data_IF_572645117218
#
_entry.id   IF_572645117218
#
_cell.length_a   1.000
_cell.length_b   1.000
_cell.length_c   1.000
_cell.angle_alpha   90.00
_cell.angle_beta   90.00
_cell.angle_gamma   90.00
#
_symmetry.space_group_name_H-M   'P 1'
#
loop_
_entity.id
_entity.type
_entity.pdbx_description
1 polymer ?
#
# COMPACT_ATOMS: atom_id res chain seq x y z
N UNK A 1 15.37 -10.37 -12.07
CA UNK A 1 17.15 -9.89 -12.49
C UNK A 1 17.77 -11.21 -12.33
N UNK A 2 17.76 -11.25 -10.77
CA UNK A 2 18.73 -12.23 -9.98
C UNK A 2 18.25 -14.12 -10.51
N UNK A 3 17.17 -14.16 -11.26
CA UNK A 3 16.44 -15.46 -11.43
C UNK A 3 16.67 -15.48 -12.59
N UNK A 4 17.34 -14.68 -13.48
CA UNK A 4 17.84 -15.27 -15.13
C UNK A 4 19.18 -15.30 -15.33
N UNK A 5 20.03 -14.90 -13.81
CA UNK A 5 21.57 -14.52 -13.60
C UNK A 5 21.93 -15.95 -12.86
N UNK A 6 21.06 -17.62 -12.69
CA UNK A 6 20.73 -18.25 -11.78
C UNK A 6 21.64 -17.48 -10.44
N UNK A 7 21.89 -16.74 -9.53
CA UNK A 7 22.43 -16.05 -8.60
C UNK A 7 21.28 -16.00 -7.31
N UNK A 8 21.83 -16.46 -6.23
CA UNK A 8 20.58 -15.80 -4.92
C UNK A 8 20.53 -14.61 -4.97
N UNK A 9 19.92 -14.32 -4.40
CA UNK A 9 19.27 -12.32 -3.91
C UNK A 9 19.32 -12.46 -2.86
N UNK A 10 19.95 -11.55 -2.41
CA UNK A 10 20.26 -11.52 -0.41
C UNK A 10 18.91 -10.41 -0.23
N UNK A 11 18.53 -10.18 0.75
CA UNK A 11 17.34 -10.10 1.21
C UNK A 11 17.37 -9.77 2.96
N UNK A 12 16.65 -9.02 3.24
CA UNK A 12 16.44 -8.03 4.83
C UNK A 12 14.88 -8.29 4.73
N UNK A 13 14.15 -8.98 5.72
CA UNK A 13 12.47 -8.68 6.51
C UNK A 13 12.45 -8.33 7.89
N UNK A 14 11.93 -7.45 7.62
CA UNK A 14 11.85 -5.84 8.55
C UNK A 14 10.54 -6.04 9.18
N UNK A 15 10.23 -6.59 10.68
CA UNK A 15 8.94 -6.83 11.04
C UNK A 15 8.93 -5.83 12.12
N UNK A 16 7.49 -5.35 12.37
CA UNK A 16 7.40 -4.16 13.54
C UNK A 16 8.31 -2.79 13.02
N UNK A 17 8.08 -2.63 12.08
CA UNK A 17 8.45 -1.05 11.77
C UNK A 17 7.73 0.13 11.77
N UNK A 18 8.08 1.12 12.15
CA UNK A 18 6.76 2.34 11.54
C UNK A 18 6.29 2.37 10.74
N UNK A 19 4.83 2.79 11.23
CA UNK A 19 3.27 2.38 10.06
C UNK A 19 3.86 3.30 8.46
N UNK A 20 4.58 4.35 9.15
CA UNK A 20 4.94 4.96 7.67
C UNK A 20 6.11 4.45 6.27
N UNK A 21 6.37 3.46 7.45
CA UNK A 21 7.48 2.45 6.35
C UNK A 21 6.30 1.61 5.71
N UNK A 22 5.38 0.94 6.33
CA UNK A 22 4.66 -0.05 5.76
C UNK A 22 3.30 0.80 4.64
N UNK A 23 3.27 1.64 4.73
CA UNK A 23 2.58 2.58 3.98
C UNK A 23 2.98 3.13 2.49
N UNK A 24 4.87 3.38 2.78
CA UNK A 24 5.35 3.27 1.95
C UNK A 24 5.74 2.27 0.90
N UNK A 25 5.80 1.08 1.78
CA UNK A 25 6.17 -0.58 0.93
C UNK A 25 4.55 -0.43 -0.18
N UNK A 26 3.76 -0.17 0.12
CA UNK A 26 2.45 -0.38 -0.16
C UNK A 26 2.16 0.77 -1.75
N UNK A 27 2.81 1.67 -1.66
CA UNK A 27 2.99 2.95 -2.38
C UNK A 27 4.17 2.88 -3.79
N UNK A 28 2.86 2.86 -4.95
CA UNK A 28 3.48 2.41 -6.39
C UNK A 28 4.09 3.82 -6.60
N UNK A 29 5.57 3.61 -6.19
CA UNK A 29 6.48 5.09 -6.32
C UNK A 29 7.20 5.34 -8.38
N UNK A 30 7.49 6.31 -8.89
CA UNK A 30 7.90 6.31 -9.71
C UNK A 30 9.00 5.68 -9.49
N UNK A 31 9.47 4.82 -10.72
CA UNK A 31 11.41 4.74 -11.02
C UNK A 31 12.26 5.48 -10.71
N UNK A 32 12.99 5.40 -9.82
CA UNK A 32 14.11 5.76 -8.95
C UNK A 32 13.56 6.72 -7.76
N UNK A 33 12.30 6.66 -7.78
CA UNK A 33 12.34 6.83 -6.23
C UNK A 33 12.39 6.12 -4.95
N UNK A 34 12.75 6.37 -4.12
CA UNK A 34 12.69 5.60 -3.19
C UNK A 34 11.63 5.11 -2.05
N UNK A 35 11.31 3.90 -1.67
CA UNK A 35 10.34 4.19 -0.70
C UNK A 35 10.71 4.40 0.44
N UNK A 36 12.11 4.01 1.54
CA UNK A 36 12.36 4.52 2.41
C UNK A 36 12.55 5.95 2.50
N UNK A 37 12.62 6.73 1.24
CA UNK A 37 12.07 8.06 1.16
C UNK A 37 11.14 8.87 1.65
N UNK A 38 10.23 7.93 0.88
CA UNK A 38 8.52 8.53 1.24
C UNK A 38 8.19 7.75 2.75
N UNK A 39 8.86 6.88 3.21
CA UNK A 39 8.61 6.78 4.88
C UNK A 39 9.10 7.46 5.24
N UNK A 40 10.56 8.54 5.52
CA UNK A 40 10.95 9.34 6.19
C UNK A 40 10.23 10.38 5.94
N UNK A 41 9.63 11.05 4.72
CA UNK A 41 8.86 12.41 4.50
C UNK A 41 7.56 12.11 5.33
N UNK A 42 6.91 10.92 5.35
CA UNK A 42 5.47 10.59 6.21
C UNK A 42 5.66 10.92 7.49
N UNK A 43 7.15 10.04 8.15
CA UNK A 43 7.29 9.94 9.47
C UNK A 43 7.81 11.29 9.90
N UNK A 44 8.29 12.50 8.83
CA UNK A 44 9.20 13.71 9.41
C UNK A 44 10.62 13.44 9.88
N UNK A 45 11.36 12.35 9.98
CA UNK A 45 12.36 12.16 9.81
C UNK A 45 13.34 11.32 9.05
N UNK A 46 14.30 10.97 8.58
CA UNK A 46 14.80 10.15 8.03
C UNK A 46 14.92 8.17 8.85
N UNK A 47 14.62 7.86 8.01
CA UNK A 47 14.78 5.97 7.95
C UNK A 47 16.21 5.62 8.50
N UNK A 48 16.25 5.36 9.57
CA UNK A 48 17.48 4.76 10.25
C UNK A 48 17.80 3.51 10.00
N UNK A 49 18.93 3.82 8.92
CA UNK A 49 19.77 2.07 8.32
C UNK A 49 20.03 1.77 8.67
N UNK A 50 20.63 0.39 9.41
CA UNK A 50 21.93 -0.51 9.50
C UNK A 50 22.34 -1.56 8.71
N UNK A 51 24.17 -1.95 8.72
CA UNK A 51 24.22 -3.44 7.87
C UNK A 51 23.63 -4.59 8.08
N UNK A 52 23.45 -5.40 7.59
CA UNK A 52 23.15 -6.57 8.20
C UNK A 52 24.27 -7.37 8.75
N UNK A 53 23.83 -8.32 9.56
CA UNK A 53 24.59 -9.43 10.15
C UNK A 53 25.34 -10.48 8.65
N UNK A 54 24.83 -11.05 8.17
CA UNK A 54 25.07 -11.82 7.12
C UNK A 54 25.08 -11.25 5.40
N UNK A 55 25.08 -10.25 5.22
CA UNK A 55 25.21 -9.50 4.10
C UNK A 55 25.29 -8.08 4.31
N UNK A 56 25.54 -7.11 3.31
CA UNK A 56 25.44 -5.60 2.74
C UNK A 56 23.93 -5.08 2.99
N UNK A 57 22.90 -5.97 2.57
CA UNK A 57 21.53 -5.54 2.31
C UNK A 57 21.33 -4.69 3.39
N UNK A 58 20.78 -3.25 3.28
CA UNK A 58 20.51 -2.49 4.91
C UNK A 58 19.10 -3.42 5.59
N UNK A 59 19.29 -3.26 6.60
CA UNK A 59 18.26 -3.09 8.01
C UNK A 59 17.81 -2.28 8.25
N UNK A 60 16.19 -2.08 8.72
CA UNK A 60 15.94 -1.01 8.94
C UNK A 60 16.20 -0.81 10.82
N UNK A 61 16.89 -0.16 10.93
CA UNK A 61 17.58 -0.43 12.19
C UNK A 61 16.59 -0.01 13.55
N UNK A 62 15.18 0.44 13.60
CA UNK A 62 14.53 0.86 14.31
C UNK A 62 13.18 -0.56 14.56
N UNK A 63 13.44 -1.57 13.52
CA UNK A 63 12.67 -2.30 13.36
C UNK A 63 12.38 -3.61 14.63
N UNK A 64 11.71 -4.12 15.43
CA UNK A 64 11.29 -5.28 16.10
C UNK A 64 11.86 -6.67 16.32
N UNK A 65 11.72 -6.96 14.99
CA UNK A 65 12.77 -8.51 14.46
C UNK A 65 13.19 -7.80 13.00
N UNK A 66 14.00 -8.48 12.27
CA UNK A 66 15.27 -8.87 11.50
C UNK A 66 15.13 -10.18 11.11
N UNK A 67 14.86 -10.27 10.14
CA UNK A 67 15.33 -11.86 9.21
C UNK A 67 16.27 -11.54 7.93
N UNK A 68 17.37 -11.75 8.40
CA UNK A 68 18.32 -11.74 7.20
C UNK A 68 18.53 -13.23 6.14
N UNK A 69 18.38 -13.11 4.60
CA UNK A 69 18.65 -14.31 3.80
C UNK A 69 18.62 -14.30 2.64
N UNK A 70 17.66 -14.84 1.92
CA UNK A 70 18.44 -14.98 0.51
C UNK A 70 17.50 -15.45 -0.32
N UNK A 71 16.77 -15.18 -1.27
CA UNK A 71 15.49 -15.79 -2.36
C UNK A 71 16.87 -16.22 -3.73
N UNK A 72 16.32 -17.80 -3.35
CA UNK A 72 17.10 -19.04 -3.90
C UNK A 72 16.63 -18.30 -5.70
N UNK A 73 17.14 -18.94 -6.35
CA UNK A 73 17.35 -18.90 -7.87
C UNK A 73 16.37 -20.34 -8.37
N UNK A 74 15.83 -20.80 -7.83
CA UNK A 74 14.74 -22.25 -7.93
C UNK A 74 13.31 -21.66 -8.89
N UNK A 75 12.98 -20.41 -8.96
CA UNK A 75 11.64 -19.71 -9.60
C UNK A 75 11.17 -19.94 -7.98
N UNK A 76 9.50 -20.13 -8.53
CA UNK A 76 8.19 -19.93 -8.15
C UNK A 76 8.60 -21.55 -7.59
N UNK A 77 8.81 -22.32 -6.24
CA UNK A 77 9.39 -23.32 -6.04
C UNK A 77 8.29 -23.76 -5.12
N UNK A 78 7.82 -23.13 -4.19
CA UNK A 78 7.35 -23.20 -2.92
C UNK A 78 5.76 -22.79 -3.14
N UNK A 79 4.95 -23.80 -2.69
CA UNK A 79 3.34 -23.50 -2.49
C UNK A 79 3.25 -22.98 -0.58
N UNK A 80 2.19 -21.76 -1.03
CA UNK A 80 1.84 -21.06 -0.29
C UNK A 80 0.54 -21.21 0.36
N UNK A 81 0.18 -21.28 1.55
CA UNK A 81 -1.03 -21.89 1.89
C UNK A 81 -1.90 -20.64 1.45
N UNK A 82 -3.62 -21.46 1.44
CA UNK A 82 -4.56 -20.30 1.55
C UNK A 82 -4.95 -19.64 2.70
N UNK A 83 -4.82 -18.03 2.32
CA UNK A 83 -5.26 -16.98 3.40
C UNK A 83 -6.25 -16.60 3.26
N UNK A 84 -6.86 -15.81 4.26
CA UNK A 84 -7.67 -14.81 4.05
C UNK A 84 -7.26 -13.36 3.16
N UNK A 85 -7.92 -13.17 2.26
CA UNK A 85 -7.04 -11.94 1.59
C UNK A 85 -8.12 -10.21 1.86
N UNK A 86 -7.66 -9.73 1.52
CA UNK A 86 -7.95 -7.97 2.12
C UNK A 86 -9.38 -7.84 1.53
N UNK A 87 -9.73 -8.58 0.06
CA UNK A 87 -11.12 -8.60 -0.50
C UNK A 87 -12.06 -9.18 0.37
N UNK A 88 -11.61 -9.99 1.40
CA UNK A 88 -12.55 -10.64 2.22
C UNK A 88 -12.76 -12.29 1.90
N UNK A 89 -12.45 -12.40 0.62
CA UNK A 89 -12.03 -13.22 0.02
C UNK A 89 -11.02 -14.54 0.51
N UNK A 90 -10.97 -16.13 -0.09
CA UNK A 90 -10.29 -16.90 0.64
C UNK A 90 -9.16 -16.55 -0.68
N UNK A 91 -7.78 -16.47 -0.77
CA UNK A 91 -6.95 -16.74 -1.77
C UNK A 91 -6.45 -17.84 -2.44
N UNK A 92 -6.36 -18.00 -3.44
CA UNK A 92 -5.90 -19.04 -3.67
C UNK A 92 -4.72 -20.00 -3.53
N UNK A 93 -4.71 -21.06 -4.22
CA UNK A 93 -3.27 -21.66 -4.04
C UNK A 93 -1.92 -20.68 -4.50
N UNK A 94 -1.24 -19.91 -4.18
CA UNK A 94 0.04 -19.65 -5.16
C UNK A 94 1.52 -20.24 -4.78
N UNK A 95 2.69 -20.81 -6.38
CA UNK A 95 3.88 -20.84 -5.77
C UNK A 95 4.62 -19.70 -5.57
N UNK A 96 5.42 -19.41 -4.64
CA UNK A 96 6.28 -18.46 -4.41
C UNK A 96 7.90 -18.60 -4.68
N UNK A 97 8.52 -18.05 -4.18
CA UNK A 97 10.04 -18.08 -4.55
C UNK A 97 10.43 -18.58 -2.83
N UNK A 98 11.66 -19.24 -2.66
CA UNK A 98 11.69 -19.99 -1.41
C UNK A 98 13.17 -19.04 -0.94
N UNK A 99 12.91 -18.74 0.19
CA UNK A 99 13.70 -17.64 0.93
C UNK A 99 14.49 -18.50 2.09
N UNK A 100 15.78 -18.76 2.14
CA UNK A 100 16.70 -19.18 2.78
C UNK A 100 16.72 -18.22 4.14
N UNK A 101 16.22 -18.28 5.19
CA UNK A 101 17.02 -17.55 6.48
C UNK A 101 18.29 -17.77 6.99
N UNK A 102 19.07 -16.69 6.97
CA UNK A 102 20.31 -17.14 7.60
C UNK A 102 20.53 -16.44 8.73
N UNK A 103 19.84 -15.72 9.88
CA UNK A 103 19.88 -14.70 10.56
C UNK A 103 18.96 -14.15 10.97
N UNK A 104 18.47 -14.08 12.68
CA UNK A 104 17.11 -13.35 12.67
C UNK A 104 17.88 -12.67 14.06
N UNK A 105 17.28 -11.16 13.83
CA UNK A 105 18.13 -10.68 15.28
C UNK A 105 16.88 -9.71 15.23
N UNK A 106 16.68 -9.84 16.86
CA UNK A 106 15.36 -9.16 17.64
C UNK A 106 15.99 -7.79 18.62
N UNK A 107 15.26 -7.05 18.73
CA UNK A 107 15.43 -6.14 20.36
C UNK A 107 15.25 -7.02 21.51
N UNK A 108 15.67 -6.53 22.45
CA UNK A 108 15.71 -7.36 23.83
C UNK A 108 14.16 -7.75 24.15
N UNK A 109 13.44 -7.17 23.94
CA UNK A 109 11.87 -7.40 24.55
C UNK A 109 10.91 -7.27 22.98
N UNK A 110 11.24 -7.97 21.88
CA UNK A 110 10.56 -7.81 20.43
C UNK A 110 9.27 -7.42 20.50
N UNK A 111 8.33 -7.05 20.31
CA UNK A 111 6.56 -6.90 20.07
C UNK A 111 6.19 -7.75 18.66
N UNK A 112 5.82 -8.54 18.24
CA UNK A 112 5.39 -9.52 16.80
C UNK A 112 4.57 -8.54 16.50
N UNK A 113 4.41 -7.71 15.12
CA UNK A 113 3.64 -7.09 14.49
C UNK A 113 2.64 -7.77 13.75
N UNK A 114 1.69 -8.51 14.11
CA UNK A 114 0.53 -9.03 13.71
C UNK A 114 -0.69 -8.33 12.97
N UNK A 115 -1.43 -8.66 11.83
CA UNK A 115 -2.05 -7.76 11.62
C UNK A 115 -3.68 -9.07 10.98
N UNK A 116 -4.66 -7.99 11.50
CA UNK A 116 -5.88 -8.90 11.32
C UNK A 116 -6.31 -8.56 9.79
N UNK A 117 -6.36 -9.83 8.90
CA UNK A 117 -6.60 -9.64 8.00
C UNK A 117 -8.67 -10.09 8.17
N UNK A 118 -9.04 -9.03 7.39
CA UNK A 118 -8.35 -8.41 6.35
C UNK A 118 -8.49 -6.60 7.08
N UNK A 119 -9.08 -6.61 7.40
CA UNK A 119 -9.84 -5.37 8.28
C UNK A 119 -8.51 -4.55 8.72
N UNK A 120 -6.93 -4.29 9.26
CA UNK A 120 -6.42 -4.33 9.82
C UNK A 120 -4.57 -3.34 8.41
N UNK A 121 -5.32 -4.36 7.30
CA UNK A 121 -3.98 -4.59 6.69
C UNK A 121 -4.57 -3.66 5.62
N UNK A 122 -5.92 -3.38 5.36
CA UNK A 122 -7.07 -2.58 4.33
C UNK A 122 -6.49 -0.76 4.62
N UNK A 123 -6.50 -0.40 6.04
CA UNK A 123 -6.22 0.65 6.07
C UNK A 123 -5.59 1.43 5.59
N UNK A 124 -4.16 1.17 5.71
CA UNK A 124 -3.29 2.22 5.14
C UNK A 124 -3.14 1.85 3.85
N UNK A 125 -3.79 1.16 2.83
CA UNK A 125 -4.19 1.30 1.35
C UNK A 125 -4.50 2.38 1.62
N UNK A 126 -5.92 2.79 1.99
CA UNK A 126 -6.76 3.95 1.63
C UNK A 126 -5.74 5.31 1.25
N UNK A 127 -4.68 5.29 2.19
CA UNK A 127 -4.39 6.66 2.34
C UNK A 127 -3.29 7.06 1.08
N UNK A 128 -2.73 5.74 0.82
CA UNK A 128 -2.21 5.94 -0.60
C UNK A 128 -2.66 6.48 -1.86
N UNK A 129 -4.34 5.40 -1.92
CA UNK A 129 -4.95 5.52 -2.92
C UNK A 129 -5.62 7.53 -3.36
N UNK A 130 -5.83 7.37 -1.84
CA UNK A 130 -6.31 8.77 -1.75
C UNK A 130 -5.41 10.01 -2.86
N UNK A 131 -4.00 9.61 -1.85
CA UNK A 131 -2.88 10.79 -2.33
C UNK A 131 -2.91 9.85 -3.79
N UNK A 132 -3.33 9.31 -4.78
CA UNK A 132 -2.86 9.01 -5.91
C UNK A 132 -4.28 9.58 -6.74
N UNK A 133 -5.38 9.50 -6.00
CA UNK A 133 -6.34 10.14 -6.78
C UNK A 133 -6.44 11.94 -7.04
N UNK A 134 -6.03 12.25 -5.27
CA UNK A 134 -5.56 13.30 -5.18
C UNK A 134 -4.17 14.65 -6.19
N UNK A 135 -3.54 13.67 -6.40
CA UNK A 135 -2.31 14.10 -7.83
C UNK A 135 -3.05 13.89 -8.60
N UNK A 136 -4.06 12.58 -9.52
CA UNK A 136 -4.31 12.70 -10.75
C UNK A 136 -5.38 13.93 -11.15
N UNK A 137 -6.29 14.44 -9.86
CA UNK A 137 -6.72 15.14 -10.20
C UNK A 137 -5.87 17.10 -10.00
N UNK A 138 -5.33 17.15 -9.53
CA UNK A 138 -4.31 18.14 -9.71
C UNK A 138 -3.28 18.31 -11.00
N UNK A 139 -3.27 17.05 -11.66
CA UNK A 139 -2.51 16.86 -12.96
C UNK A 139 -3.81 17.12 -14.14
N UNK A 140 -5.16 16.59 -13.68
CA UNK A 140 -6.28 16.83 -14.42
C UNK A 140 -6.21 18.50 -14.48
N UNK A 141 -6.28 19.46 -13.80
CA UNK A 141 -6.63 20.63 -13.39
C UNK A 141 -8.15 20.67 -12.81
N UNK A 142 -8.51 19.71 -12.05
CA UNK A 142 -9.69 19.64 -11.89
C UNK A 142 -10.01 20.28 -10.10
N UNK A 143 -10.92 20.76 -9.32
CA UNK A 143 -10.81 20.93 -8.30
C UNK A 143 -11.53 20.21 -7.25
N UNK A 144 -10.76 19.18 -6.53
CA UNK A 144 -11.17 18.71 -5.67
C UNK A 144 -11.07 18.85 -4.48
N UNK A 145 -12.38 18.41 -3.72
CA UNK A 145 -12.18 19.14 -2.13
C UNK A 145 -12.33 17.91 -2.02
N UNK A 146 -13.30 17.12 -1.59
CA UNK A 146 -12.40 15.48 -0.79
C UNK A 146 -12.49 14.57 -1.29
N UNK A 147 -11.91 13.15 -0.83
CA UNK A 147 -11.73 11.95 -1.68
C UNK A 147 -11.50 10.94 -0.20
N UNK A 148 -12.85 9.95 -0.58
CA UNK A 148 -12.82 8.89 0.70
C UNK A 148 -12.62 7.29 -0.18
N UNK A 149 -11.83 6.86 0.18
CA UNK A 149 -11.33 5.82 -0.46
C UNK A 149 -12.13 4.59 0.81
N UNK A 150 -13.26 3.97 0.44
CA UNK A 150 -14.81 3.29 1.19
C UNK A 150 -14.00 2.22 1.95
N UNK A 151 -13.99 1.93 3.05
CA UNK A 151 -14.18 0.32 3.83
C UNK A 151 -14.87 -0.57 3.40
N UNK A 152 -16.09 -0.08 2.93
CA UNK A 152 -16.80 -0.99 2.10
C UNK A 152 -16.23 -1.69 0.82
N UNK A 153 -15.23 -0.76 0.43
CA UNK A 153 -14.63 -1.00 -1.07
C UNK A 153 -13.17 -1.81 -1.14
N UNK A 154 -13.10 -1.54 0.22
CA UNK A 154 -11.85 -2.74 1.01
C UNK A 154 -10.98 -1.97 1.21
N UNK A 155 -11.19 -0.67 1.10
CA UNK A 155 -9.83 0.61 1.17
C UNK A 155 -9.48 0.70 0.06
N UNK A 156 -9.76 0.07 -1.06
CA UNK A 156 -9.01 -0.20 -2.45
C UNK A 156 -9.06 -0.06 -3.39
N UNK A 157 -10.86 0.11 -3.83
CA UNK A 157 -11.56 -0.60 -5.08
C UNK A 157 -13.14 0.31 -5.14
N UNK A 158 -13.25 1.08 -4.48
CA UNK A 158 -14.12 2.13 -4.46
C UNK A 158 -14.15 3.64 -3.84
N UNK A 159 -14.20 4.49 -4.68
CA UNK A 159 -13.96 5.97 -4.29
C UNK A 159 -15.05 6.84 -4.36
N UNK A 160 -15.42 7.51 -3.22
CA UNK A 160 -16.13 8.96 -3.36
C UNK A 160 -15.37 10.30 -3.05
N UNK A 161 -15.63 11.14 -4.40
CA UNK A 161 -14.56 12.07 -4.99
C UNK A 161 -15.77 13.31 -4.74
N UNK A 162 -15.96 14.28 -3.85
CA UNK A 162 -16.97 15.72 -3.87
C UNK A 162 -15.72 16.76 -4.70
N UNK A 163 -16.14 17.28 -5.75
CA UNK A 163 -15.46 18.40 -6.40
C UNK A 163 -16.57 19.76 -6.46
N UNK A 164 -15.80 20.68 -6.80
CA UNK A 164 -16.30 22.28 -7.01
C UNK A 164 -16.11 21.76 -8.74
N UNK A 165 -17.43 21.50 -9.07
CA UNK A 165 -17.80 20.98 -10.53
C UNK A 165 -18.07 22.29 -11.10
N UNK A 166 -16.72 22.36 -12.85
CA UNK A 166 -17.19 23.15 -13.36
C UNK A 166 -18.29 22.13 -14.82
N UNK A 167 -18.85 22.71 -15.57
CA UNK A 167 -19.99 22.10 -16.25
C UNK A 167 -19.12 21.56 -17.17
N UNK A 168 -19.53 20.19 -17.64
CA UNK A 168 -18.80 19.13 -18.05
C UNK A 168 -17.61 18.06 -17.19
N UNK A 169 -17.82 18.65 -16.28
CA UNK A 169 -16.55 18.38 -15.76
C UNK A 169 -16.20 16.72 -14.76
N UNK A 170 -17.77 15.91 -14.59
CA UNK A 170 -17.88 14.90 -14.00
C UNK A 170 -17.06 14.10 -14.53
N UNK A 171 -17.46 13.89 -15.91
CA UNK A 171 -16.77 12.67 -16.81
C UNK A 171 -15.47 12.41 -16.59
N UNK A 172 -14.34 13.90 -16.55
CA UNK A 172 -13.30 13.61 -16.42
C UNK A 172 -12.84 13.71 -15.05
N UNK A 173 -13.69 14.05 -13.75
CA UNK A 173 -13.33 13.62 -12.62
C UNK A 173 -13.34 12.17 -12.96
N UNK A 174 -14.18 11.35 -13.12
CA UNK A 174 -14.79 9.91 -12.86
C UNK A 174 -13.51 9.35 -13.55
N UNK A 175 -12.77 9.54 -14.90
CA UNK A 175 -11.99 9.24 -15.23
C UNK A 175 -10.46 9.24 -14.70
N UNK A 176 -10.55 10.58 -13.82
CA UNK A 176 -8.96 10.83 -13.60
C UNK A 176 -9.04 9.83 -12.48
N UNK A 177 -10.20 9.93 -11.46
CA UNK A 177 -10.01 8.90 -10.02
C UNK A 177 -10.13 7.11 -10.95
N UNK A 178 -10.65 6.64 -11.98
CA UNK A 178 -10.18 5.40 -12.08
C UNK A 178 -8.94 5.17 -12.54
N UNK A 179 -8.48 5.97 -13.11
CA UNK A 179 -6.85 5.74 -13.44
C UNK A 179 -5.81 5.64 -12.91
N UNK A 180 -6.16 6.09 -11.55
CA UNK A 180 -5.07 6.73 -10.81
C UNK A 180 -4.48 5.96 -9.99
N UNK A 181 -5.29 4.35 -9.55
CA UNK A 181 -4.87 3.33 -8.87
C UNK A 181 -6.01 2.41 -9.34
N UNK A 182 -5.92 1.01 -8.36
CA UNK A 182 -6.80 0.02 -8.70
C UNK A 182 -8.34 0.24 -8.21
N UNK A 183 -8.92 1.47 -8.33
CA UNK A 183 -10.22 1.87 -8.27
C UNK A 183 -11.06 1.84 -9.27
N UNK A 184 -12.12 0.63 -9.08
CA UNK A 184 -13.25 -0.45 -9.57
C UNK A 184 -14.89 0.97 -9.95
N UNK A 185 -15.14 1.45 -8.91
CA UNK A 185 -16.25 2.25 -8.45
C UNK A 185 -15.74 4.01 -8.02
N UNK A 186 -16.32 4.23 -8.85
CA UNK A 186 -16.16 6.03 -8.77
C UNK A 186 -17.38 6.36 -8.34
N UNK A 187 -18.01 7.41 -7.12
CA UNK A 187 -18.78 8.31 -7.19
C UNK A 187 -18.27 9.85 -7.27
N UNK A 188 -19.09 10.35 -7.74
CA UNK A 188 -18.62 11.85 -8.09
C UNK A 188 -19.54 13.08 -7.81
N UNK A 189 -19.55 13.55 -6.73
CA UNK A 189 -20.84 14.46 -5.45
C UNK A 189 -20.00 15.89 -5.79
N UNK A 190 -20.95 16.46 -5.89
CA UNK A 190 -20.68 18.16 -5.47
C UNK A 190 -20.13 18.47 -3.92
N UNK A 191 -19.79 19.80 -3.86
CA UNK A 191 -18.83 19.85 -2.87
C UNK A 191 -19.58 20.26 -1.25
N UNK A 192 -21.10 20.05 -1.39
CA UNK A 192 -21.52 20.17 -0.08
C UNK A 192 -22.07 19.05 0.53
N UNK A 193 -21.53 18.09 -0.23
CA UNK A 193 -22.04 16.56 -0.01
C UNK A 193 -20.30 15.68 0.95
N UNK A 194 -20.79 15.47 2.29
CA UNK A 194 -19.65 14.74 2.62
C UNK A 194 -19.33 13.36 2.70
N UNK A 195 -18.05 13.08 1.84
CA UNK A 195 -17.72 11.90 1.22
C UNK A 195 -17.57 10.89 2.39
N UNK A 196 -17.52 11.08 3.55
CA UNK A 196 -17.06 10.27 4.28
C UNK A 196 -18.40 9.86 5.57
N UNK A 197 -20.05 10.46 4.93
CA UNK A 197 -21.01 10.04 5.73
C UNK A 197 -21.52 9.40 4.47
N UNK A 198 -21.92 7.80 3.99
CA UNK A 198 -22.61 7.29 3.94
C UNK A 198 -23.89 7.57 3.14
N UNK A 199 -24.60 7.95 4.24
CA UNK A 199 -25.95 8.19 3.94
C UNK A 199 -26.28 8.97 2.92
N UNK A 200 -25.28 10.63 3.44
CA UNK A 200 -25.27 11.51 2.65
C UNK A 200 -24.52 11.40 1.42
N UNK A 201 -24.23 10.69 0.79
CA UNK A 201 -23.48 10.11 -0.46
C UNK A 201 -24.99 9.24 -0.82
N UNK A 202 -25.01 8.18 -0.37
CA UNK A 202 -26.80 7.58 -0.84
C UNK A 202 -28.10 8.56 -0.99
N UNK A 203 -28.07 9.39 -0.40
CA UNK A 203 -28.79 10.45 -0.60
C UNK A 203 -28.85 11.32 -2.09
N UNK A 204 -27.49 11.33 -2.25
CA UNK A 204 -26.77 12.63 -3.58
C UNK A 204 -27.24 11.79 -4.55
N UNK A 205 -27.14 10.56 -4.54
CA UNK A 205 -27.10 9.32 -5.75
C UNK A 205 -28.63 9.01 -5.74
N UNK A 206 -29.75 8.91 -4.73
CA UNK A 206 -30.95 8.95 -4.69
C UNK A 206 -31.86 9.72 -5.57
N UNK A 207 -31.43 11.30 -5.30
CA UNK A 207 -32.23 12.34 -5.93
C UNK A 207 -31.57 13.35 -6.84
#
# INVERSE_FOLDING_TARGET
>A
AALQKDEVLPITINLGTHMAVNIAATYRAPLGLNELSIAGGMAGEAVRLMTGETSDVPCIADAEIVLEGEILPIGWSKPEGRFGEFTRLMGGLHWNPHVRIKSISTRKDPMYYALHMPWEVILPGAANREAAVRRAFMLANLDLVDVNITPGGSCYFHAVVSIRKRPGEAKHAIMAALISSDIKHVVVVNEDIDVFNGDDVEWALAT
#
